data_IF_056068029306
#
_entry.id   IF_056068029306
#
_cell.length_a   1.000
_cell.length_b   1.000
_cell.length_c   1.000
_cell.angle_alpha   90.00
_cell.angle_beta   90.00
_cell.angle_gamma   90.00
#
_symmetry.space_group_name_H-M   'P 1'
#
loop_
_entity.id
_entity.type
_entity.pdbx_description
1 polymer ?
#
# COMPACT_ATOMS: atom_id res chain seq x y z
N UNK A 1 -15.88 -10.64 2.22
CA UNK A 1 -15.77 -10.54 0.12
C UNK A 1 -16.50 -12.17 -0.53
N UNK A 2 -17.40 -12.55 -1.34
CA UNK A 2 -18.19 -12.82 -1.40
C UNK A 2 -17.71 -13.95 -2.54
N UNK A 3 -16.57 -14.13 -3.40
CA UNK A 3 -15.87 -14.18 -4.32
C UNK A 3 -14.35 -14.42 -4.11
N UNK A 4 -13.54 -15.69 -4.89
CA UNK A 4 -12.39 -15.34 -4.38
C UNK A 4 -11.57 -14.75 -5.04
N UNK A 5 -12.22 -13.82 -6.14
CA UNK A 5 -11.42 -12.69 -6.77
C UNK A 5 -11.46 -11.32 -6.28
N UNK A 6 -12.98 -11.06 -5.21
CA UNK A 6 -13.15 -10.02 -3.64
C UNK A 6 -11.99 -10.47 -2.80
N UNK A 7 -11.84 -11.28 -2.44
CA UNK A 7 -10.75 -11.96 -0.77
C UNK A 7 -9.03 -11.81 -1.97
N UNK A 8 -8.98 -11.62 -3.22
CA UNK A 8 -7.55 -11.05 -3.81
C UNK A 8 -7.45 -9.88 -4.00
N UNK A 9 -8.35 -8.96 -4.24
CA UNK A 9 -8.27 -7.75 -4.31
C UNK A 9 -8.39 -7.33 -3.13
N UNK A 10 -8.67 -7.52 -1.95
CA UNK A 10 -8.87 -7.35 -0.14
C UNK A 10 -7.48 -7.62 -0.18
N UNK A 11 -7.11 -9.15 -0.54
CA UNK A 11 -5.53 -9.06 0.25
C UNK A 11 -4.25 -8.39 -0.79
N UNK A 12 -4.73 -7.92 -2.29
CA UNK A 12 -3.53 -6.52 -2.39
C UNK A 12 -3.67 -5.42 -1.70
N UNK A 13 -5.22 -5.03 -1.59
CA UNK A 13 -4.90 -3.68 -0.99
C UNK A 13 -4.24 -3.45 0.29
N UNK A 14 -4.52 -5.02 1.18
CA UNK A 14 -4.32 -4.78 2.64
C UNK A 14 -2.46 -5.12 2.50
N UNK A 15 -1.97 -5.96 1.15
CA UNK A 15 -0.77 -5.56 1.04
C UNK A 15 -0.08 -4.54 0.67
N UNK A 16 -1.23 -3.40 0.32
CA UNK A 16 -0.22 -2.28 -0.05
C UNK A 16 -0.24 -1.62 0.52
N UNK A 17 -1.21 -1.41 2.00
CA UNK A 17 -1.35 -0.72 2.63
C UNK A 17 -0.10 -0.98 3.78
N UNK A 18 -0.19 -2.21 4.08
CA UNK A 18 1.09 -2.58 5.41
C UNK A 18 2.56 -2.70 4.95
N UNK A 19 2.76 -2.55 3.29
CA UNK A 19 3.59 -1.89 2.75
C UNK A 19 3.89 -0.51 2.23
N UNK A 20 3.07 0.24 3.08
CA UNK A 20 3.22 1.64 3.22
C UNK A 20 2.81 2.17 2.70
N UNK A 21 1.49 2.05 1.83
CA UNK A 21 1.19 2.44 0.51
C UNK A 21 2.05 1.72 -0.55
N UNK A 22 2.22 0.66 -1.19
CA UNK A 22 2.64 0.48 -2.05
C UNK A 22 2.35 0.13 -3.05
N UNK A 23 2.90 0.92 -4.34
CA UNK A 23 1.78 0.58 -5.62
C UNK A 23 1.44 -0.44 -6.18
N UNK A 24 0.62 -0.62 -7.11
CA UNK A 24 0.20 -2.26 -7.34
C UNK A 24 1.28 -3.10 -7.84
N UNK A 25 2.16 -1.73 -9.11
CA UNK A 25 2.96 -2.63 -9.64
C UNK A 25 4.46 -2.86 -8.94
N UNK A 26 4.31 -2.23 -7.43
CA UNK A 26 5.50 -2.84 -6.67
C UNK A 26 5.15 -3.87 -5.78
N UNK A 27 3.50 -4.47 -5.67
CA UNK A 27 3.76 -4.71 -4.90
C UNK A 27 3.54 -6.88 -5.65
N UNK A 28 3.20 -6.71 -7.09
CA UNK A 28 2.73 -7.56 -8.01
C UNK A 28 3.83 -8.04 -8.52
N UNK A 29 5.32 -7.32 -8.20
CA UNK A 29 6.77 -7.47 -8.98
C UNK A 29 7.35 -8.08 -7.47
N UNK A 30 7.27 -8.25 -6.45
CA UNK A 30 7.61 -8.66 -5.21
C UNK A 30 7.75 -10.42 -5.55
N UNK A 31 9.10 -10.75 -5.10
CA UNK A 31 9.71 -12.35 -5.30
C UNK A 31 9.30 -12.41 -3.90
N UNK A 32 10.03 -13.71 -4.02
CA UNK A 32 10.16 -14.89 -2.68
C UNK A 32 11.03 -14.08 -1.76
N UNK A 33 12.53 -13.81 -2.83
CA UNK A 33 13.56 -13.35 -2.38
C UNK A 33 13.57 -11.69 -1.98
N UNK A 34 12.51 -11.40 -1.94
CA UNK A 34 12.52 -9.59 -1.08
C UNK A 34 11.94 -9.85 0.23
N UNK A 35 11.54 -11.25 0.35
CA UNK A 35 11.52 -11.59 2.02
C UNK A 35 12.81 -11.80 2.37
N UNK A 36 13.35 -10.95 3.52
CA UNK A 36 14.57 -11.24 4.09
C UNK A 36 14.35 -10.64 5.60
N UNK A 37 14.68 -12.15 6.60
CA UNK A 37 14.06 -12.62 7.72
C UNK A 37 12.65 -12.11 7.99
N UNK A 38 12.58 -10.60 9.21
CA UNK A 38 11.42 -10.00 9.02
C UNK A 38 11.30 -8.63 8.15
N UNK A 39 11.71 -9.03 7.02
CA UNK A 39 11.44 -7.55 6.67
C UNK A 39 11.13 -7.89 4.75
N UNK A 40 10.43 -6.99 4.19
CA UNK A 40 10.01 -7.01 2.94
C UNK A 40 11.44 -5.50 2.26
N UNK A 41 12.25 -6.37 1.31
CA UNK A 41 12.84 -5.14 0.97
C UNK A 41 12.82 -5.35 -0.39
N UNK A 42 12.83 -4.44 -1.31
CA UNK A 42 12.83 -4.17 -2.71
C UNK A 42 12.98 -2.85 -3.11
N UNK A 43 13.31 -2.57 -4.47
CA UNK A 43 13.39 -1.14 -4.84
C UNK A 43 12.29 -0.59 -5.50
N UNK A 44 11.54 0.61 -5.50
CA UNK A 44 10.46 0.72 -6.01
C UNK A 44 10.60 1.18 -7.50
N UNK A 45 9.61 0.76 -8.32
CA UNK A 45 9.94 0.74 -9.58
C UNK A 45 9.86 2.31 -10.24
N UNK A 46 8.90 2.78 -9.73
CA UNK A 46 8.64 4.29 -9.92
C UNK A 46 10.55 5.73 -9.91
N UNK A 47 11.26 5.18 -8.70
CA UNK A 47 11.52 5.75 -8.24
C UNK A 47 13.24 5.39 -8.01
N UNK A 48 13.22 3.67 -7.82
CA UNK A 48 14.58 3.13 -7.67
C UNK A 48 14.79 3.20 -6.01
N UNK A 49 13.63 3.89 -5.26
CA UNK A 49 14.12 4.33 -4.30
C UNK A 49 14.01 2.82 -3.38
N UNK A 50 15.30 2.01 -2.42
CA UNK A 50 15.10 0.71 -1.48
C UNK A 50 14.28 1.15 -0.36
N UNK A 51 13.22 0.11 -0.19
CA UNK A 51 12.44 0.13 1.10
C UNK A 51 12.74 -1.09 1.56
N UNK A 52 12.80 -0.73 3.25
CA UNK A 52 12.91 -1.73 3.97
C UNK A 52 12.00 -2.27 5.04
N UNK A 53 10.87 -2.53 4.98
CA UNK A 53 9.83 -2.72 5.75
C UNK A 53 9.64 -3.87 6.41
N UNK A 54 9.42 -3.61 7.86
CA UNK A 54 9.11 -5.03 8.82
C UNK A 54 7.69 -5.82 8.44
N UNK A 55 7.95 -6.94 8.30
CA UNK A 55 6.79 -7.69 8.22
C UNK A 55 5.88 -7.66 9.32
N UNK A 56 4.41 -6.99 9.34
CA UNK A 56 3.30 -7.24 10.81
C UNK A 56 2.84 -8.58 10.59
N UNK A 57 2.19 -8.75 11.84
CA UNK A 57 1.51 -10.10 12.22
C UNK A 57 0.49 -10.41 10.71
N UNK A 58 -0.20 -9.61 11.02
CA UNK A 58 -1.56 -9.42 9.50
C UNK A 58 -0.69 -9.41 8.08
N UNK A 59 0.08 -8.90 8.13
CA UNK A 59 0.83 -8.65 6.39
C UNK A 59 1.21 -10.04 6.43
N UNK A 60 1.88 -10.84 7.34
CA UNK A 60 2.61 -12.07 7.56
C UNK A 60 0.97 -13.34 6.88
N UNK A 61 -0.09 -13.46 7.94
CA UNK A 61 -0.89 -13.84 7.48
C UNK A 61 -1.03 -14.36 6.20
N UNK A 62 -1.35 -12.48 5.57
CA UNK A 62 -1.94 -12.70 4.05
C UNK A 62 -0.54 -13.24 3.13
N UNK A 63 0.30 -12.80 3.71
CA UNK A 63 2.02 -13.37 2.34
C UNK A 63 1.20 -15.05 2.55
N UNK A 64 1.39 -15.63 3.64
CA UNK A 64 1.40 -17.08 3.93
C UNK A 64 0.38 -18.04 2.59
N UNK A 65 -0.79 -17.04 2.84
CA UNK A 65 -1.92 -17.67 1.53
C UNK A 65 -1.49 -17.81 0.39
N UNK A 66 -0.30 -16.95 0.07
CA UNK A 66 0.47 -17.11 -1.55
C UNK A 66 2.00 -17.58 -1.77
N UNK A 67 2.65 -17.40 -0.53
CA UNK A 67 3.89 -18.66 -0.25
C UNK A 67 4.12 -19.75 -0.83
N UNK A 68 3.39 -20.94 -0.11
CA UNK A 68 2.71 -22.30 -0.62
C UNK A 68 4.91 -22.43 -1.11
N UNK A 69 4.87 -23.76 -1.83
CA UNK A 69 6.31 -24.10 -1.78
C UNK A 69 7.27 -22.92 -2.90
N UNK A 70 6.99 -21.45 -3.32
CA UNK A 70 7.84 -20.74 -4.33
C UNK A 70 8.75 -20.66 -3.69
N UNK A 71 9.96 -20.65 -4.99
CA UNK A 71 11.18 -20.31 -4.53
C UNK A 71 11.71 -18.99 -4.91
N UNK A 72 13.17 -18.94 -4.35
CA UNK A 72 13.83 -17.66 -4.42
C UNK A 72 13.23 -16.17 -5.82
N UNK A 73 13.10 -17.16 -6.96
CA UNK A 73 12.89 -16.32 -7.93
C UNK A 73 11.20 -15.99 -8.58
N UNK A 74 10.51 -16.77 -7.74
CA UNK A 74 9.09 -16.95 -7.80
C UNK A 74 8.68 -15.65 -7.59
N UNK A 75 7.64 -15.24 -7.82
CA UNK A 75 6.66 -13.86 -7.70
C UNK A 75 5.96 -14.44 -6.53
N UNK A 76 5.83 -13.30 -5.53
CA UNK A 76 4.41 -13.76 -4.11
C UNK A 76 3.29 -14.22 -4.28
N UNK A 77 2.66 -12.92 -5.47
CA UNK A 77 1.33 -12.94 -6.24
C UNK A 77 1.15 -13.71 -7.30
N UNK A 78 0.31 -14.20 -7.56
CA UNK A 78 0.12 -14.77 -8.77
C UNK A 78 -0.09 -13.67 -9.85
N UNK A 79 0.01 -12.69 -9.61
CA UNK A 79 0.03 -11.86 -10.95
C UNK A 79 0.54 -11.95 -12.61
N UNK A 80 1.82 -12.19 -12.28
CA UNK A 80 2.94 -12.62 -13.22
C UNK A 80 3.67 -13.86 -13.61
N UNK A 81 3.04 -14.17 -14.90
CA UNK A 81 3.34 -15.66 -15.42
C UNK A 81 4.21 -15.64 -16.31
N UNK A 82 4.96 -14.65 -17.08
CA UNK A 82 5.70 -14.47 -17.69
C UNK A 82 7.31 -14.36 -17.55
N UNK A 83 7.75 -14.75 -18.27
CA UNK A 83 9.16 -14.52 -18.21
C UNK A 83 10.08 -13.28 -18.29
N UNK A 84 9.21 -12.88 -19.76
CA UNK A 84 9.36 -11.19 -20.33
C UNK A 84 9.17 -9.95 -20.11
N UNK A 85 10.07 -9.07 -19.66
CA UNK A 85 9.68 -8.10 -18.71
C UNK A 85 8.40 -7.04 -19.63
N UNK A 86 7.96 -7.00 -20.38
CA UNK A 86 7.62 -6.00 -21.35
C UNK A 86 6.03 -7.09 -21.52
N UNK A 87 5.51 -8.47 -21.53
CA UNK A 87 4.43 -9.33 -21.18
C UNK A 87 4.29 -9.16 -19.22
N UNK A 88 5.23 -9.15 -18.51
CA UNK A 88 4.66 -9.00 -17.38
C UNK A 88 3.87 -7.55 -17.05
N UNK A 89 4.39 -6.49 -17.19
CA UNK A 89 4.04 -5.04 -17.36
C UNK A 89 2.54 -4.77 -17.63
N UNK A 90 2.00 -5.80 -18.67
CA UNK A 90 0.75 -6.24 -19.71
C UNK A 90 0.10 -6.89 -18.41
N UNK A 91 0.25 -7.97 -17.95
CA UNK A 91 -0.16 -8.67 -17.07
C UNK A 91 -0.73 -8.16 -15.68
N UNK A 92 0.66 -7.10 -15.01
CA UNK A 92 0.38 -6.33 -13.79
C UNK A 92 -0.80 -5.39 -14.33
N UNK A 93 -0.76 -4.92 -15.25
CA UNK A 93 -2.13 -3.43 -15.81
C UNK A 93 -2.88 -4.14 -15.92
N UNK A 94 -3.33 -5.39 -16.33
CA UNK A 94 -4.55 -6.16 -16.31
C UNK A 94 -5.18 -6.65 -15.67
N UNK A 95 -3.94 -7.26 -14.56
CA UNK A 95 -4.94 -7.58 -13.27
C UNK A 95 -4.87 -6.33 -12.43
N UNK A 96 -4.03 -5.37 -12.56
CA UNK A 96 -4.68 -3.62 -11.58
C UNK A 96 -6.35 -3.50 -12.40
N UNK A 97 -6.47 -4.18 -13.15
CA UNK A 97 -7.79 -3.32 -13.54
C UNK A 97 -8.44 -4.28 -13.03
N UNK A 98 -8.62 -5.42 -13.13
CA UNK A 98 -9.92 -6.05 -12.94
C UNK A 98 -9.88 -6.06 -11.03
N UNK A 99 -8.59 -5.84 -10.24
CA UNK A 99 -8.51 -5.89 -8.87
C UNK A 99 -9.27 -4.32 -8.80
N UNK A 100 -9.46 -3.38 -9.36
CA UNK A 100 -9.94 -1.97 -9.35
C UNK A 100 -11.63 -2.46 -9.09
N UNK A 101 -11.70 -3.43 -10.44
CA UNK A 101 -13.39 -3.36 -10.51
C UNK A 101 -13.91 -4.36 -9.16
N UNK A 102 -12.78 -5.23 -8.86
CA UNK A 102 -13.30 -5.94 -7.96
C UNK A 102 -13.25 -5.26 -6.02
N UNK A 103 -12.62 -4.06 -5.96
CA UNK A 103 -12.53 -2.92 -5.13
C UNK A 103 -13.79 -2.36 -5.26
N UNK A 104 -14.17 -2.06 -6.51
CA UNK A 104 -15.58 -1.37 -6.41
C UNK A 104 -16.59 -2.04 -6.49
N UNK A 105 -16.98 -3.25 -6.83
CA UNK A 105 -17.77 -4.19 -6.32
C UNK A 105 -18.00 -4.14 -4.70
N UNK A 106 -16.84 -4.62 -4.13
CA UNK A 106 -16.50 -4.32 -2.71
C UNK A 106 -16.91 -3.04 -1.91
N UNK A 107 -17.08 -2.18 -2.38
CA UNK A 107 -16.84 -0.93 -1.87
C UNK A 107 -18.56 -0.68 -1.92
N UNK A 108 -19.24 -0.96 -3.29
CA UNK A 108 -20.78 -1.16 -2.75
C UNK A 108 -21.56 -2.27 -2.09
N UNK A 109 -20.95 -3.55 -1.99
CA UNK A 109 -21.53 -4.14 -0.81
C UNK A 109 -21.27 -3.98 0.27
N UNK A 110 -20.22 -3.15 0.65
CA UNK A 110 -19.97 -2.41 2.35
C UNK A 110 -20.89 -1.30 2.50
N UNK A 111 -21.25 -0.69 1.55
CA UNK A 111 -22.26 0.57 1.40
C UNK A 111 -21.38 2.09 1.77
N UNK A 112 -20.08 1.22 0.91
CA UNK A 112 -19.10 2.91 1.00
C UNK A 112 -18.95 3.64 -0.75
N UNK A 113 -19.86 5.08 -0.37
CA UNK A 113 -20.24 5.88 -1.52
C UNK A 113 -18.99 6.18 -2.13
N UNK A 114 -17.90 6.42 -1.22
CA UNK A 114 -16.53 6.47 -2.45
C UNK A 114 -15.86 6.02 -2.97
N UNK A 115 -15.77 5.71 -4.28
CA UNK A 115 -14.65 4.62 -5.25
C UNK A 115 -13.37 4.49 -4.70
N UNK A 116 -13.55 2.69 -4.65
CA UNK A 116 -12.14 2.32 -4.04
C UNK A 116 -11.51 1.98 -5.06
N UNK A 117 -10.33 1.84 -5.27
CA UNK A 117 -9.58 1.63 -6.25
C UNK A 117 -7.89 1.05 -5.06
N UNK A 118 -7.28 0.46 -5.71
CA UNK A 118 -5.75 -0.31 -5.15
C UNK A 118 -5.22 1.26 -4.65
N UNK A 119 -4.95 2.31 -5.18
CA UNK A 119 -4.46 3.42 -4.84
C UNK A 119 -5.06 4.39 -3.56
N UNK A 120 -6.25 3.88 -3.33
CA UNK A 120 -6.62 4.69 -1.89
C UNK A 120 -5.99 3.83 -0.77
N UNK A 121 -5.52 2.45 -0.78
CA UNK A 121 -4.58 1.97 0.02
C UNK A 121 -3.44 3.07 0.41
N UNK A 122 -2.68 3.90 -0.44
CA UNK A 122 -1.59 4.52 -0.76
C UNK A 122 -1.94 5.80 0.52
N UNK A 123 -3.63 6.42 -0.20
CA UNK A 123 -3.58 7.51 0.25
C UNK A 123 -4.58 7.44 1.95
N UNK A 124 -4.83 6.36 2.37
CA UNK A 124 -5.09 5.70 3.20
C UNK A 124 -4.36 5.32 4.51
N UNK A 125 -3.03 5.31 4.13
CA UNK A 125 -2.12 5.10 4.92
C UNK A 125 -1.33 6.76 5.20
N UNK A 126 -0.99 7.65 3.94
CA UNK A 126 -0.65 8.75 3.84
C UNK A 126 -1.32 9.61 4.95
N UNK A 127 -2.76 9.68 4.85
CA UNK A 127 -3.65 10.48 5.65
C UNK A 127 -3.59 10.47 6.97
N UNK A 128 -3.76 8.43 7.20
CA UNK A 128 -4.09 7.85 8.40
C UNK A 128 -2.23 8.59 9.63
N UNK A 129 -0.97 8.61 8.51
CA UNK A 129 -0.18 8.89 9.08
C UNK A 129 -0.15 10.30 9.73
N UNK A 130 -0.84 10.99 8.76
CA UNK A 130 -0.71 12.58 9.06
C UNK A 130 -1.80 12.63 9.94
N UNK A 131 -2.98 12.14 10.42
CA UNK A 131 -3.56 11.96 11.41
C UNK A 131 -3.10 11.88 12.55
N UNK A 132 -1.85 10.72 12.95
CA UNK A 132 -1.28 10.81 13.92
C UNK A 132 -0.08 11.26 14.45
N UNK A 133 -0.28 12.44 13.17
CA UNK A 133 0.78 13.43 13.70
C UNK A 133 2.61 12.93 13.49
N UNK A 134 2.16 12.19 12.40
CA UNK A 134 3.81 11.88 11.27
C UNK A 134 4.13 13.08 10.70
N UNK A 135 5.51 13.56 10.89
CA UNK A 135 5.90 14.28 10.31
C UNK A 135 6.39 14.11 8.44
N UNK A 136 5.96 15.16 7.98
CA UNK A 136 5.54 14.70 6.61
C UNK A 136 6.43 14.31 5.67
N UNK A 137 7.50 15.11 6.49
CA UNK A 137 9.26 13.94 5.54
C UNK A 137 9.68 13.09 6.04
N UNK A 138 8.85 11.85 7.32
CA UNK A 138 8.71 10.22 7.56
C UNK A 138 7.50 9.56 6.70
N UNK A 139 6.56 10.64 6.41
CA UNK A 139 5.58 10.19 5.61
C UNK A 139 5.69 9.90 4.10
N UNK A 140 6.95 11.25 3.52
CA UNK A 140 7.37 11.04 2.31
C UNK A 140 8.42 10.18 2.06
N UNK A 141 8.85 9.54 2.82
CA UNK A 141 9.80 8.94 2.98
C UNK A 141 8.99 7.39 2.85
N UNK A 142 8.69 7.13 3.75
CA UNK A 142 7.73 5.94 3.82
C UNK A 142 6.65 5.58 2.71
N UNK A 143 6.29 6.39 2.12
CA UNK A 143 5.74 6.41 0.12
C UNK A 143 6.95 6.78 -0.76
N UNK A 144 8.11 6.33 -0.63
CA UNK A 144 9.32 6.54 -1.41
C UNK A 144 9.21 7.66 -2.77
N UNK A 145 8.34 9.05 -2.14
CA UNK A 145 8.41 10.35 -2.93
C UNK A 145 10.21 10.61 -2.73
N UNK A 146 10.35 11.36 -4.12
CA UNK A 146 11.62 12.02 -4.30
C UNK A 146 11.70 13.42 -3.90
N UNK A 147 10.54 14.16 -3.39
CA UNK A 147 10.21 15.40 -2.69
C UNK A 147 8.81 15.19 -1.75
N UNK A 148 9.09 15.90 -0.56
CA UNK A 148 8.29 16.03 0.14
C UNK A 148 6.56 17.21 -0.38
N UNK A 149 7.14 17.67 -1.33
CA UNK A 149 6.31 18.63 -1.96
C UNK A 149 5.34 17.63 -3.05
N UNK A 150 5.34 16.31 -3.07
CA UNK A 150 5.04 15.27 -3.83
C UNK A 150 3.91 15.01 -2.67
N UNK A 151 4.46 14.83 -1.45
CA UNK A 151 3.36 14.34 -0.16
C UNK A 151 2.42 15.28 0.11
N UNK A 152 2.87 17.02 0.23
CA UNK A 152 1.88 17.75 1.03
C UNK A 152 0.74 17.38 -0.39
N UNK A 153 0.71 17.16 -1.54
CA UNK A 153 -0.54 16.92 -2.83
C UNK A 153 -1.42 16.14 -1.81
N UNK A 154 -0.81 15.14 -1.65
CA UNK A 154 -1.93 13.98 -0.73
C UNK A 154 -2.42 14.60 0.77
N UNK A 155 -1.72 15.62 1.36
CA UNK A 155 -1.81 16.37 2.73
C UNK A 155 -2.54 17.03 2.69
N UNK A 156 -3.73 17.33 1.82
CA UNK A 156 -3.86 19.23 1.49
C UNK A 156 -4.81 19.97 2.59
N UNK A 157 -4.85 19.60 3.62
CA UNK A 157 -4.62 20.47 5.10
C UNK A 157 -6.02 19.45 6.10
N UNK A 158 -5.16 19.98 7.22
CA UNK A 158 -5.52 19.30 8.59
C UNK A 158 -7.26 19.31 8.38
N UNK A 159 -7.81 18.42 9.43
CA UNK A 159 -9.25 18.70 9.61
C UNK A 159 -8.92 19.88 10.42
N UNK A 160 -9.89 20.39 11.16
CA UNK A 160 -10.12 21.29 12.10
C UNK A 160 -10.15 20.90 13.35
N UNK A 161 -10.72 19.24 13.25
CA UNK A 161 -10.25 18.32 14.67
C UNK A 161 -9.21 18.20 15.18
N UNK A 162 -8.54 18.33 14.11
CA UNK A 162 -6.66 17.95 14.39
C UNK A 162 -6.06 19.26 14.63
N UNK A 163 -6.45 19.94 14.36
CA UNK A 163 -5.86 21.89 14.40
C UNK A 163 -6.08 22.08 16.22
N UNK A 164 -7.18 22.13 16.52
CA UNK A 164 -8.39 22.36 17.51
C UNK A 164 -7.76 21.59 18.64
N UNK A 165 -7.09 19.80 18.47
CA UNK A 165 -6.45 19.12 19.67
C UNK A 165 -4.75 19.48 19.70
N UNK A 166 -4.53 20.21 18.46
CA UNK A 166 -3.05 20.79 18.67
C UNK A 166 -3.37 22.01 19.20
N UNK A 167 -4.26 22.83 19.17
CA UNK A 167 -4.30 24.38 19.75
C UNK A 167 -4.44 24.06 21.28
N UNK A 168 -5.48 23.20 21.60
CA UNK A 168 -5.63 22.34 23.10
C UNK A 168 -4.28 22.08 23.89
N UNK A 169 -3.56 21.51 22.91
CA UNK A 169 -2.35 20.86 23.86
C UNK A 169 -1.50 22.01 24.01
N UNK A 170 -1.17 23.04 23.39
CA UNK A 170 -0.02 24.26 23.67
C UNK A 170 -0.99 25.54 24.85
N UNK A 171 -2.28 25.21 24.50
CA UNK A 171 -2.22 26.20 26.01
C UNK A 171 -2.53 25.38 27.31
N UNK A 172 -2.88 24.43 26.82
CA UNK A 172 -2.08 23.06 28.51
C UNK A 172 -0.85 23.26 28.66
N UNK A 173 0.19 23.53 27.90
CA UNK A 173 1.64 23.93 27.85
C UNK A 173 1.95 24.65 28.33
N UNK A 174 0.91 26.43 28.08
CA UNK A 174 1.19 27.20 28.62
C UNK A 174 1.00 28.07 30.21
N UNK A 175 0.23 26.89 30.87
CA UNK A 175 -0.60 26.96 31.78
C UNK A 175 0.48 26.60 33.10
#
# INVERSE_FOLDING_TARGET
PKTDRHKRAKDYFLISFYLMGASFVDIASLKRKNIIKDRIEYKRQKTGKLHSIPISNQLREILNKYLGNKSDSDFILNVVHSSEPKNQLIEIRDELRRDNRSLKEISVECGIESKISSYVARHFYATNAKKLGVPTAIISEALGHTTEKTTQVYLNSFENDIVDMYHDLIIDLAK
#
